data_IF_584268015553
#
_entry.id   IF_584268015553
#
_cell.length_a   1.000
_cell.length_b   1.000
_cell.length_c   1.000
_cell.angle_alpha   90.00
_cell.angle_beta   90.00
_cell.angle_gamma   90.00
#
_symmetry.space_group_name_H-M   'P 1'
#
loop_
_entity.id
_entity.type
_entity.pdbx_description
1 polymer ?
#
# COMPACT_ATOMS: atom_id res chain seq x y z
N UNK A 1 9.39 -16.22 4.89
CA UNK A 1 8.35 -16.97 4.43
C UNK A 1 8.46 -17.99 3.59
N UNK A 2 8.78 -17.36 2.26
CA UNK A 2 8.93 -18.25 1.07
C UNK A 2 9.82 -19.39 1.08
N UNK A 3 10.64 -19.44 2.20
CA UNK A 3 11.82 -20.33 2.56
C UNK A 3 11.20 -21.20 3.68
N UNK A 4 9.53 -21.46 4.30
CA UNK A 4 9.01 -21.76 5.62
C UNK A 4 9.75 -21.55 7.05
N UNK A 5 10.86 -20.24 6.51
CA UNK A 5 11.35 -20.28 8.86
C UNK A 5 10.75 -19.25 9.16
N UNK A 6 9.48 -18.69 8.71
CA UNK A 6 8.58 -17.76 9.57
C UNK A 6 6.94 -18.60 9.04
N UNK A 7 6.06 -18.13 9.84
CA UNK A 7 4.93 -18.46 9.57
C UNK A 7 4.22 -17.21 9.29
N UNK A 8 4.51 -15.83 9.40
CA UNK A 8 3.81 -14.81 9.29
C UNK A 8 4.65 -13.91 8.81
N UNK A 9 4.12 -13.47 7.61
CA UNK A 9 5.08 -11.93 6.83
C UNK A 9 3.94 -11.01 6.44
N UNK A 10 4.10 -9.78 7.41
CA UNK A 10 3.43 -8.61 7.09
C UNK A 10 4.20 -7.64 5.76
N UNK A 11 3.30 -7.46 4.61
CA UNK A 11 3.12 -7.35 3.11
C UNK A 11 1.92 -6.94 2.61
N UNK A 12 2.27 -5.81 1.37
CA UNK A 12 1.03 -5.84 0.72
C UNK A 12 0.73 -6.78 -0.42
N UNK A 13 -0.47 -6.32 -0.93
CA UNK A 13 -0.75 -7.08 -2.02
C UNK A 13 0.25 -7.29 -3.24
N UNK A 14 1.25 -6.33 -3.76
CA UNK A 14 2.45 -6.37 -4.38
C UNK A 14 3.19 -7.61 -4.08
N UNK A 15 3.10 -8.43 -3.28
CA UNK A 15 3.84 -9.63 -2.66
C UNK A 15 3.23 -10.89 -3.66
N UNK A 16 1.64 -10.78 -3.82
CA UNK A 16 1.06 -11.47 -4.05
C UNK A 16 1.96 -12.53 -5.33
N UNK A 17 2.08 -11.93 -6.29
CA UNK A 17 2.53 -12.55 -7.60
C UNK A 17 3.47 -13.35 -6.97
N UNK A 18 4.93 -12.72 -6.15
CA UNK A 18 5.81 -13.27 -6.09
C UNK A 18 5.51 -14.45 -5.17
N UNK A 19 4.64 -14.68 -4.12
CA UNK A 19 4.53 -16.03 -3.74
C UNK A 19 3.89 -16.76 -4.44
N UNK A 20 3.03 -16.64 -5.50
CA UNK A 20 2.61 -17.48 -5.71
C UNK A 20 3.61 -18.39 -6.37
N UNK A 21 4.20 -17.61 -7.41
CA UNK A 21 5.29 -17.79 -8.21
C UNK A 21 6.75 -18.80 -7.02
N UNK A 22 7.29 -18.16 -6.08
CA UNK A 22 8.16 -18.61 -5.62
C UNK A 22 8.03 -19.96 -4.73
N UNK A 23 6.52 -20.03 -4.03
CA UNK A 23 6.27 -21.23 -3.26
C UNK A 23 5.42 -22.06 -3.86
N UNK A 24 4.92 -21.82 -5.43
CA UNK A 24 4.47 -22.81 -5.90
C UNK A 24 3.17 -24.12 -4.99
N UNK A 25 3.71 -24.93 -5.53
CA UNK A 25 3.02 -25.97 -4.58
C UNK A 25 3.32 -26.24 -3.43
N UNK A 26 4.09 -25.74 -3.04
CA UNK A 26 5.45 -26.53 -1.53
C UNK A 26 4.60 -26.11 0.15
N UNK A 27 3.53 -25.21 0.01
CA UNK A 27 2.21 -25.54 0.77
C UNK A 27 1.73 -24.48 0.52
N UNK A 28 0.33 -24.61 1.16
CA UNK A 28 -0.83 -23.38 1.43
C UNK A 28 -0.40 -22.06 2.32
N UNK A 29 -1.03 -21.25 1.61
CA UNK A 29 -0.80 -19.72 2.27
C UNK A 29 -2.19 -19.18 1.96
N UNK A 30 -2.45 -18.07 2.40
CA UNK A 30 -3.06 -17.43 2.63
C UNK A 30 -3.01 -15.56 3.36
N UNK A 31 -3.48 -14.66 2.44
CA UNK A 31 -3.54 -13.17 3.12
C UNK A 31 -4.96 -13.72 4.45
N UNK A 32 -4.38 -12.96 5.27
CA UNK A 32 -5.14 -12.46 6.75
C UNK A 32 -5.88 -11.20 6.87
N UNK A 33 -6.68 -10.47 7.60
CA UNK A 33 -7.06 -9.08 7.62
C UNK A 33 -5.98 -8.64 8.90
N UNK A 34 -5.95 -7.51 8.22
CA UNK A 34 -4.44 -6.57 8.89
C UNK A 34 -5.03 -6.45 10.25
N UNK A 35 -4.19 -6.90 11.36
CA UNK A 35 -4.13 -6.74 13.18
C UNK A 35 -4.79 -5.77 13.95
N UNK A 36 -5.28 -5.70 14.66
CA UNK A 36 -6.44 -4.79 15.66
C UNK A 36 -5.30 -4.03 16.02
N UNK A 37 -4.50 -2.82 16.43
CA UNK A 37 -4.48 -2.30 17.42
C UNK A 37 -5.27 -1.50 18.51
N UNK A 38 -5.14 -0.75 19.31
CA UNK A 38 -5.37 -0.01 20.30
C UNK A 38 -6.57 1.01 19.69
N UNK A 39 -6.01 1.54 18.56
CA UNK A 39 -7.11 2.59 17.93
C UNK A 39 -7.37 2.22 16.54
N UNK A 40 -7.22 0.74 15.75
CA UNK A 40 -8.08 0.67 14.69
C UNK A 40 -7.36 -0.88 13.86
N UNK A 41 -8.05 -1.56 13.59
CA UNK A 41 -7.87 -2.37 12.84
C UNK A 41 -7.66 -2.14 10.93
N UNK A 42 -6.28 -1.57 10.74
CA UNK A 42 -5.81 -0.88 9.95
C UNK A 42 -4.19 -1.34 9.19
N UNK A 43 -4.43 -1.29 7.93
CA UNK A 43 -3.12 -0.89 6.50
C UNK A 43 -2.58 0.54 6.93
N UNK A 44 -1.97 0.75 6.10
CA UNK A 44 -0.97 2.04 5.72
C UNK A 44 -1.83 1.94 4.18
N UNK A 45 -2.57 2.95 3.38
CA UNK A 45 -2.21 2.71 2.33
C UNK A 45 -1.09 3.41 1.69
N UNK A 46 -1.39 2.49 0.12
CA UNK A 46 -0.40 3.24 -0.74
C UNK A 46 -0.89 2.85 -1.89
N UNK A 47 0.10 3.20 -3.28
CA UNK A 47 0.47 2.36 -4.84
C UNK A 47 0.56 3.37 -5.61
N UNK A 48 -0.08 3.15 -6.89
CA UNK A 48 0.47 4.57 -8.10
C UNK A 48 -0.56 4.79 -8.70
N UNK A 49 -0.03 6.29 -9.00
CA UNK A 49 -1.27 7.28 -9.37
C UNK A 49 -0.79 7.03 -10.88
N UNK A 50 -1.32 7.12 -12.14
CA UNK A 50 -1.60 8.09 -12.94
C UNK A 50 -1.88 9.60 -13.19
N UNK A 51 -0.68 10.14 -13.89
CA UNK A 51 -0.97 11.87 -13.59
C UNK A 51 -0.93 12.17 -14.91
N UNK A 52 -0.92 13.61 -15.29
CA UNK A 52 -1.15 14.05 -16.40
C UNK A 52 0.32 15.62 -16.03
N UNK A 53 0.70 15.22 -17.12
CA UNK A 53 2.02 16.75 -16.52
C UNK A 53 1.24 18.02 -17.21
N UNK A 54 1.41 18.94 -15.98
CA UNK A 54 0.41 20.11 -16.39
C UNK A 54 1.41 20.78 -17.58
N UNK A 55 2.72 20.36 -17.72
CA UNK A 55 3.57 21.40 -19.01
C UNK A 55 3.15 20.47 -20.34
N UNK A 56 2.29 19.79 -20.49
CA UNK A 56 1.96 18.84 -22.34
C UNK A 56 1.83 20.34 -22.99
N UNK A 57 2.18 20.15 -24.02
CA UNK A 57 1.52 21.18 -24.82
C UNK A 57 0.32 20.39 -25.93
N UNK A 58 -0.47 18.88 -24.87
CA UNK A 58 -1.53 18.83 -25.36
C UNK A 58 -2.03 18.34 -24.33
N UNK A 59 -3.07 18.92 -23.70
CA UNK A 59 -3.77 19.00 -22.70
C UNK A 59 -4.84 18.26 -22.58
N UNK A 60 -5.58 18.44 -23.83
CA UNK A 60 -7.07 18.15 -24.13
C UNK A 60 -6.99 16.63 -24.78
N UNK A 61 -5.91 16.08 -25.16
CA UNK A 61 -5.34 14.63 -25.58
C UNK A 61 -4.96 13.63 -24.43
N UNK A 62 -4.12 14.62 -23.49
CA UNK A 62 -4.07 14.06 -22.22
C UNK A 62 -5.21 13.41 -21.47
N UNK A 63 -6.18 14.63 -21.46
CA UNK A 63 -7.24 14.61 -20.36
C UNK A 63 -8.11 13.23 -20.69
N UNK A 64 -8.26 13.34 -22.53
CA UNK A 64 -9.09 12.27 -23.04
C UNK A 64 -8.43 10.47 -22.77
N UNK A 65 -7.28 10.28 -23.00
CA UNK A 65 -6.79 9.42 -22.27
C UNK A 65 -7.10 9.05 -21.04
N UNK A 66 -6.48 9.83 -20.46
CA UNK A 66 -6.94 9.91 -18.92
C UNK A 66 -8.75 9.76 -18.47
N UNK A 67 -9.31 10.54 -19.03
CA UNK A 67 -10.78 10.39 -19.04
C UNK A 67 -11.42 8.98 -19.45
N UNK A 68 -10.01 8.06 -20.23
CA UNK A 68 -10.58 6.68 -20.86
C UNK A 68 -10.12 5.73 -19.73
N UNK A 69 -8.82 6.00 -19.69
CA UNK A 69 -8.14 5.26 -18.12
C UNK A 69 -9.18 5.33 -17.15
N UNK A 70 -9.61 6.03 -16.65
CA UNK A 70 -10.91 6.40 -15.54
C UNK A 70 -12.19 5.71 -15.97
N UNK A 71 -12.65 4.83 -16.86
CA UNK A 71 -13.72 4.62 -16.99
C UNK A 71 -14.14 3.27 -16.24
N UNK A 72 -14.87 2.62 -15.58
CA UNK A 72 -15.12 1.71 -14.28
C UNK A 72 -14.79 0.54 -15.25
N UNK A 73 -14.94 0.01 -16.67
CA UNK A 73 -14.89 -0.71 -17.02
C UNK A 73 -13.50 -1.39 -17.52
N UNK A 74 -13.02 0.11 -17.76
CA UNK A 74 -11.60 -0.22 -18.29
C UNK A 74 -10.68 -0.23 -17.29
N UNK A 75 -10.88 0.43 -15.55
CA UNK A 75 -9.91 0.14 -14.45
C UNK A 75 -10.42 -1.38 -13.88
N UNK A 76 -11.60 -1.77 -14.28
CA UNK A 76 -11.97 -3.32 -13.64
C UNK A 76 -11.37 -4.33 -14.34
N UNK A 77 -10.93 -4.27 -16.09
CA UNK A 77 -10.13 -5.00 -16.68
C UNK A 77 -8.57 -4.80 -16.13
N UNK A 78 -7.81 -3.92 -16.38
CA UNK A 78 -6.56 -3.07 -15.81
C UNK A 78 -6.47 -3.96 -14.45
N UNK A 79 -7.11 -3.56 -13.39
CA UNK A 79 -6.94 -4.30 -11.72
C UNK A 79 -7.12 -5.85 -11.84
N UNK A 80 -8.29 -6.56 -12.74
CA UNK A 80 -8.26 -8.07 -12.99
C UNK A 80 -7.39 -8.25 -13.26
N UNK A 81 -6.52 -7.88 -14.69
CA UNK A 81 -5.27 -8.43 -15.40
C UNK A 81 -3.99 -8.14 -14.66
N UNK A 82 -4.37 -6.72 -14.06
CA UNK A 82 -3.02 -6.32 -13.17
C UNK A 82 -2.73 -7.13 -11.85
N UNK A 83 -3.31 -7.69 -11.34
CA UNK A 83 -3.78 -8.13 -10.01
C UNK A 83 -3.65 -7.46 -8.56
N UNK A 84 -4.09 -6.12 -9.32
CA UNK A 84 -3.82 -4.92 -8.36
C UNK A 84 -5.30 -4.78 -7.27
N UNK A 85 -4.92 -3.95 -6.53
CA UNK A 85 -6.04 -3.99 -5.28
C UNK A 85 -7.16 -2.29 -6.24
N UNK A 86 -7.99 -2.15 -6.40
CA UNK A 86 -8.79 -1.28 -6.59
C UNK A 86 -8.67 -0.08 -5.92
N UNK A 87 -8.51 0.47 -6.57
CA UNK A 87 -8.42 2.34 -5.67
C UNK A 87 -9.68 3.05 -5.92
N UNK A 88 -10.64 2.64 -7.06
CA UNK A 88 -11.53 3.24 -6.90
C UNK A 88 -12.97 2.59 -5.93
N UNK A 89 -13.81 3.64 -5.35
CA UNK A 89 -14.49 3.19 -4.66
C UNK A 89 -15.66 2.19 -4.59
N UNK A 90 -16.05 2.55 -5.94
CA UNK A 90 -17.10 1.98 -7.13
C UNK A 90 -16.20 0.38 -7.41
N UNK A 91 -15.13 0.28 -7.74
CA UNK A 91 -14.78 -1.21 -8.11
C UNK A 91 -14.70 -1.76 -6.82
N UNK A 92 -14.26 -1.40 -5.82
CA UNK A 92 -13.81 -1.92 -4.27
C UNK A 92 -14.83 -2.19 -4.19
N UNK A 93 -15.85 -1.63 -3.94
CA UNK A 93 -17.59 -1.98 -3.60
C UNK A 93 -18.15 -3.21 -4.02
N UNK A 94 -18.10 -3.13 -5.26
CA UNK A 94 -18.41 -4.10 -6.91
C UNK A 94 -17.85 -5.09 -6.49
N UNK A 95 -16.46 -4.96 -6.10
CA UNK A 95 -15.61 -6.25 -6.61
C UNK A 95 -15.30 -6.23 -7.69
N UNK A 96 -13.72 -7.08 -7.63
CA UNK A 96 -13.58 -7.15 -9.25
C UNK A 96 -12.57 -8.43 -9.28
N UNK A 97 -13.22 -9.24 -10.72
CA UNK A 97 -12.82 -10.44 -10.92
C UNK A 97 -11.06 -10.29 -11.49
N UNK A 98 -10.23 -10.74 -10.45
CA UNK A 98 -9.11 -10.82 -10.73
C UNK A 98 -8.55 -12.30 -11.31
N UNK A 99 -7.81 -12.04 -12.63
CA UNK A 99 -7.70 -12.62 -13.16
C UNK A 99 -6.34 -13.67 -13.25
N UNK A 100 -6.43 -14.87 -12.62
CA UNK A 100 -5.40 -15.78 -11.88
C UNK A 100 -6.36 -16.88 -12.57
N UNK A 101 -5.05 -18.11 -12.24
CA UNK A 101 -5.79 -19.72 -12.04
C UNK A 101 -5.36 -19.95 -10.77
N UNK A 102 -4.80 -19.37 -9.75
CA UNK A 102 -4.30 -19.71 -8.49
C UNK A 102 -5.50 -19.47 -7.93
N UNK A 103 -5.97 -20.11 -6.70
CA UNK A 103 -7.23 -19.85 -6.07
C UNK A 103 -6.61 -19.32 -4.87
N UNK A 104 -5.59 -19.34 -4.69
CA UNK A 104 -4.36 -18.93 -3.43
C UNK A 104 -4.30 -17.42 -3.44
N UNK A 105 -3.93 -17.09 -4.92
CA UNK A 105 -3.67 -15.77 -5.21
C UNK A 105 -5.11 -14.58 -5.42
N UNK A 106 -6.21 -15.55 -5.83
CA UNK A 106 -7.28 -14.77 -6.08
C UNK A 106 -7.99 -14.65 -4.79
N UNK A 107 -7.76 -15.64 -3.71
CA UNK A 107 -8.24 -15.34 -2.36
C UNK A 107 -7.51 -14.38 -1.75
N UNK A 108 -6.18 -14.05 -1.93
CA UNK A 108 -5.26 -13.71 -0.86
C UNK A 108 -5.67 -11.35 -1.48
N UNK A 109 -6.16 -11.37 -2.89
CA UNK A 109 -6.03 -10.70 -3.82
C UNK A 109 -7.76 -9.79 -2.74
N UNK A 110 -8.50 -11.04 -2.52
CA UNK A 110 -10.00 -10.56 -2.41
C UNK A 110 -10.21 -9.97 -0.76
N UNK A 111 -8.73 -10.50 -0.13
CA UNK A 111 -8.73 -10.36 1.29
C UNK A 111 -7.95 -8.78 1.25
N UNK A 112 -7.53 -8.59 0.95
CA UNK A 112 -6.76 -6.77 0.36
C UNK A 112 -7.55 -6.33 -0.12
N UNK A 113 -8.47 -6.23 -0.80
CA UNK A 113 -9.58 -5.46 -1.25
C UNK A 113 -10.53 -5.16 -0.27
N UNK A 114 -11.01 -6.69 0.55
CA UNK A 114 -11.95 -6.18 1.53
C UNK A 114 -11.44 -5.63 2.55
N UNK A 115 -9.55 -4.95 3.02
CA UNK A 115 -9.53 -4.39 3.79
C UNK A 115 -9.16 -2.68 3.39
N UNK A 116 -9.57 -2.04 1.91
CA UNK A 116 -9.41 -0.79 1.56
C UNK A 116 -10.65 -0.15 2.28
N UNK A 117 -12.19 -0.68 2.70
CA UNK A 117 -12.75 0.22 3.05
C UNK A 117 -12.52 0.43 4.30
N UNK A 118 -11.66 -0.38 5.28
CA UNK A 118 -11.58 -0.16 6.53
C UNK A 118 -10.31 0.54 6.89
N UNK A 119 -9.87 1.36 5.79
CA UNK A 119 -8.65 2.16 6.41
C UNK A 119 -8.78 3.15 6.81
N UNK A 120 -7.72 3.68 7.86
CA UNK A 120 -8.49 4.68 8.80
C UNK A 120 -7.84 6.15 8.32
N UNK A 121 -8.89 7.08 8.50
CA UNK A 121 -8.45 8.38 7.69
C UNK A 121 -7.22 9.05 8.22
N UNK A 122 -6.57 8.47 9.18
CA UNK A 122 -5.09 8.99 9.45
C UNK A 122 -4.26 8.63 8.35
N UNK A 123 -4.53 7.45 8.23
CA UNK A 123 -3.79 6.51 7.12
C UNK A 123 -3.76 7.41 5.89
N UNK A 124 -4.98 7.87 5.52
CA UNK A 124 -5.05 8.36 4.25
C UNK A 124 -4.27 9.93 4.58
N UNK A 125 -4.69 10.56 5.71
CA UNK A 125 -3.65 11.94 5.61
C UNK A 125 -2.67 11.54 5.39
N UNK A 126 -2.13 10.53 6.19
CA UNK A 126 -0.42 10.48 6.08
C UNK A 126 -0.14 10.46 5.57
N UNK A 127 -0.57 9.89 4.10
CA UNK A 127 0.15 9.33 2.59
C UNK A 127 -0.17 10.24 1.72
N UNK A 128 -1.56 11.42 1.80
CA UNK A 128 -1.56 12.81 1.28
C UNK A 128 -0.25 13.62 1.80
N UNK A 129 -0.01 13.36 2.96
CA UNK A 129 0.67 14.62 4.08
C UNK A 129 1.87 14.76 3.04
N UNK A 130 2.03 17.11 2.49
CA UNK A 130 3.21 17.43 1.84
C UNK A 130 4.59 16.59 2.45
N UNK A 131 4.77 16.46 3.69
CA UNK A 131 5.86 16.01 4.65
C UNK A 131 5.87 14.83 5.19
N UNK A 132 4.97 13.71 3.72
CA UNK A 132 4.96 12.21 4.64
C UNK A 132 6.31 11.55 4.36
N UNK A 133 6.62 12.19 3.45
CA UNK A 133 8.35 11.60 3.64
C UNK A 133 9.45 11.76 4.50
N UNK A 134 9.24 12.95 5.27
CA UNK A 134 10.08 13.03 6.67
C UNK A 134 9.37 12.45 7.73
N UNK A 135 8.18 12.29 7.82
CA UNK A 135 7.86 11.17 8.83
C UNK A 135 8.28 9.67 8.19
N UNK A 136 7.85 9.58 7.51
CA UNK A 136 8.52 8.05 7.14
C UNK A 136 9.95 7.54 7.22
N UNK A 137 10.88 8.28 6.38
CA UNK A 137 12.19 8.56 6.92
C UNK A 137 12.51 8.29 8.41
N UNK A 138 11.91 9.27 9.07
CA UNK A 138 12.31 10.04 10.52
C UNK A 138 11.97 8.19 11.33
N UNK A 139 10.67 7.62 10.99
CA UNK A 139 10.32 6.49 11.61
C UNK A 139 10.86 5.46 11.06
N UNK A 140 11.20 5.23 10.36
CA UNK A 140 12.21 4.15 9.73
C UNK A 140 13.52 4.13 10.12
N UNK A 141 14.64 5.04 10.23
CA UNK A 141 15.72 5.27 10.61
C UNK A 141 15.26 5.55 12.37
N UNK A 142 14.73 5.44 13.01
CA UNK A 142 14.81 5.62 14.76
C UNK A 142 14.41 4.60 14.94
N UNK A 143 13.27 3.95 14.22
CA UNK A 143 12.90 2.44 15.12
C UNK A 143 13.64 1.39 14.77
N UNK A 144 14.94 1.75 13.29
CA UNK A 144 15.99 0.92 13.51
C UNK A 144 17.26 1.19 14.48
N UNK A 145 17.00 2.01 14.87
CA UNK A 145 17.71 2.53 15.94
C UNK A 145 17.37 1.83 17.41
N UNK A 146 16.14 1.46 17.67
CA UNK A 146 15.60 0.73 18.64
C UNK A 146 15.88 -0.71 18.27
N UNK A 147 15.39 -1.03 17.18
CA UNK A 147 15.97 -2.48 17.41
C UNK A 147 17.42 -3.28 17.15
N UNK A 148 18.45 -2.04 16.70
CA UNK A 148 19.68 -2.80 17.07
C UNK A 148 20.52 -2.32 18.36
N UNK A 149 19.18 -1.33 19.37
CA UNK A 149 19.60 -1.32 20.62
C UNK A 149 20.48 0.21 20.83
N UNK A 150 20.35 0.75 19.76
CA UNK A 150 21.25 1.90 19.93
C UNK A 150 20.67 3.29 20.49
N UNK A 151 19.03 3.05 20.54
CA UNK A 151 17.95 4.19 21.25
C UNK A 151 17.44 3.03 22.24
N UNK A 152 16.50 3.81 23.00
CA UNK A 152 15.29 3.43 23.73
C UNK A 152 14.58 3.86 23.12
N UNK A 153 13.13 3.19 22.80
CA UNK A 153 12.09 3.65 22.19
C UNK A 153 11.58 5.37 22.47
N UNK A 154 11.63 5.69 23.63
CA UNK A 154 11.33 7.04 24.18
C UNK A 154 12.14 8.22 23.60
N UNK A 155 13.45 7.70 23.47
CA UNK A 155 14.40 8.58 22.87
C UNK A 155 14.51 9.23 21.44
N UNK A 156 14.07 7.56 20.89
CA UNK A 156 13.41 7.08 19.23
C UNK A 156 12.69 8.34 18.87
N UNK A 157 11.52 8.26 19.70
CA UNK A 157 10.18 9.03 19.60
C UNK A 157 10.70 11.02 19.92
N UNK A 158 11.28 10.92 20.56
CA UNK A 158 11.75 12.63 20.38
C UNK A 158 12.84 12.89 19.21
N UNK A 159 13.07 11.90 18.79
CA UNK A 159 14.61 12.18 17.72
C UNK A 159 13.58 11.98 16.37
N UNK A 160 12.45 11.22 16.47
CA UNK A 160 11.94 11.23 14.66
C UNK A 160 10.70 12.76 15.31
N UNK A 161 10.22 13.30 16.21
CA UNK A 161 10.02 14.33 15.86
C UNK A 161 11.15 15.41 15.66
N UNK A 162 11.94 15.55 16.08
CA UNK A 162 12.96 16.68 16.11
C UNK A 162 13.37 16.28 14.64
N UNK A 163 13.50 15.64 14.14
CA UNK A 163 14.19 15.37 12.72
C UNK A 163 12.60 15.76 11.50
N UNK A 164 11.33 15.39 12.24
CA UNK A 164 10.18 15.61 11.14
C UNK A 164 10.33 17.49 11.44
N UNK A 165 10.34 18.04 12.21
CA UNK A 165 10.15 19.19 12.66
C UNK A 165 11.55 20.11 12.12
N UNK A 166 12.62 19.89 11.78
CA UNK A 166 14.01 20.06 10.75
C UNK A 166 13.40 20.03 9.54
N UNK A 167 13.49 18.73 9.00
CA UNK A 167 13.10 18.84 7.52
C UNK A 167 11.29 19.83 7.19
N UNK A 168 10.75 19.96 7.93
CA UNK A 168 9.88 20.40 7.86
C UNK A 168 10.28 22.16 7.23
N UNK A 169 11.00 22.35 8.51
CA UNK A 169 11.82 23.99 8.60
C UNK A 169 12.49 24.04 7.56
N UNK A 170 13.37 22.98 6.89
CA UNK A 170 14.46 23.53 5.86
C UNK A 170 13.58 23.35 3.85
N UNK A 171 11.84 23.46 4.43
CA UNK A 171 11.68 23.01 3.50
C UNK A 171 10.90 24.22 2.73
N UNK A 172 10.66 25.10 3.95
CA UNK A 172 9.84 26.52 3.98
C UNK A 172 11.09 27.78 3.74
#
# INVERSE_FOLDING_TARGET
FANAQVVMYMSGSWQVPQFAEKIGDAFDWWAVPAPCGPAACTGMPGGAALVGIADTEHPEEVARVMAYLAQPDVLGEFYGRSLFIPGHLGLAESGVEFVTDSPLTADALTVFAAEVPKLNEVAYELQGYRFNRAIFNATSDRLTQVLVGELTLDEAMVRMQEDVDKAIAEAQ
#
